data_IF_553389870630
#
_entry.id   IF_553389870630
#
_cell.length_a   1.000
_cell.length_b   1.000
_cell.length_c   1.000
_cell.angle_alpha   90.00
_cell.angle_beta   90.00
_cell.angle_gamma   90.00
#
_symmetry.space_group_name_H-M   'P 1'
#
loop_
_entity.id
_entity.type
_entity.pdbx_description
1 polymer ?
#
# COMPACT_ATOMS: atom_id res chain seq x y z
N UNK A 1 -28.80 -7.50 -3.52
CA UNK A 1 -27.42 -7.04 -3.92
C UNK A 1 -26.84 -6.42 -2.96
N UNK A 2 -25.57 -6.64 -2.56
CA UNK A 2 -25.22 -6.00 -1.22
C UNK A 2 -24.13 -4.81 -1.74
N UNK A 3 -24.79 -3.64 -1.64
CA UNK A 3 -24.04 -2.46 -1.99
C UNK A 3 -22.81 -2.01 -1.44
N UNK A 4 -21.34 -2.89 -1.41
CA UNK A 4 -20.41 -2.81 -0.81
C UNK A 4 -19.43 -2.15 -1.41
N UNK A 5 -18.72 -1.00 -1.50
CA UNK A 5 -17.93 0.07 -2.22
C UNK A 5 -17.27 -0.95 -2.57
N UNK A 6 -16.72 -0.79 -3.64
CA UNK A 6 -15.25 -1.73 -4.78
C UNK A 6 -13.97 -1.10 -3.97
N UNK A 7 -12.88 -2.27 -3.62
CA UNK A 7 -11.87 -1.93 -3.65
C UNK A 7 -11.11 -1.42 -4.01
N UNK A 8 -9.61 -0.80 -4.50
CA UNK A 8 -9.08 -0.22 -5.21
C UNK A 8 -7.66 -0.29 -4.61
N UNK A 9 -6.66 -1.51 -5.34
CA UNK A 9 -5.23 -1.68 -5.23
C UNK A 9 -4.52 -0.75 -5.97
N UNK A 10 -3.87 0.21 -5.30
CA UNK A 10 -2.68 0.69 -6.01
C UNK A 10 -1.35 0.36 -6.09
N UNK A 11 -0.62 0.12 -6.88
CA UNK A 11 0.71 0.14 -6.99
C UNK A 11 1.88 1.22 -7.24
N UNK A 12 2.48 1.77 -6.46
CA UNK A 12 3.46 2.87 -6.59
C UNK A 12 5.31 2.59 -7.04
N UNK A 13 5.85 3.20 -7.47
CA UNK A 13 7.10 3.61 -8.12
C UNK A 13 7.54 5.18 -7.32
N UNK A 14 8.89 4.92 -6.70
CA UNK A 14 9.32 6.41 -6.84
C UNK A 14 9.97 6.40 -8.19
N UNK A 15 9.68 7.86 -8.79
CA UNK A 15 10.29 8.26 -9.95
C UNK A 15 12.03 8.38 -9.26
N UNK A 16 12.95 7.91 -10.13
CA UNK A 16 14.22 8.67 -9.82
C UNK A 16 15.00 9.81 -9.51
N UNK A 17 14.68 9.71 -8.36
CA UNK A 17 15.29 11.40 -7.63
C UNK A 17 15.72 10.96 -6.46
N UNK A 18 17.36 11.05 -6.84
CA UNK A 18 18.19 11.35 -5.12
C UNK A 18 17.97 10.28 -3.89
N UNK A 19 19.22 9.68 -4.12
CA UNK A 19 19.59 8.97 -2.80
C UNK A 19 19.25 9.42 -1.66
N UNK A 20 18.48 8.37 -0.75
CA UNK A 20 17.74 9.00 0.53
C UNK A 20 19.44 8.98 1.39
N UNK A 21 20.06 9.68 2.31
CA UNK A 21 20.86 9.78 3.38
C UNK A 21 20.20 8.98 4.39
N UNK A 22 21.43 8.22 5.11
CA UNK A 22 20.66 7.39 6.05
C UNK A 22 20.33 8.75 7.34
N UNK A 23 19.23 9.10 7.85
CA UNK A 23 19.09 9.19 9.18
C UNK A 23 19.56 8.62 10.19
N UNK A 24 19.99 8.97 11.06
CA UNK A 24 20.21 9.15 12.69
C UNK A 24 19.61 8.00 13.05
N UNK A 25 19.55 6.72 13.63
CA UNK A 25 19.04 6.07 14.51
C UNK A 25 19.19 7.06 15.68
N UNK A 26 17.85 7.04 16.45
CA UNK A 26 17.98 7.37 17.96
C UNK A 26 17.84 5.62 18.93
N UNK A 27 18.84 5.91 19.14
CA UNK A 27 18.77 4.71 20.64
C UNK A 27 17.65 4.53 20.80
N UNK A 28 16.82 3.24 21.04
CA UNK A 28 15.74 2.98 22.64
C UNK A 28 14.48 3.65 21.75
N UNK A 29 14.41 2.37 20.98
CA UNK A 29 12.75 1.47 20.65
C UNK A 29 13.16 0.67 20.16
N UNK A 30 12.25 -0.60 20.78
CA UNK A 30 12.08 -2.13 20.84
C UNK A 30 11.88 -2.52 18.97
N UNK A 31 12.41 -3.17 18.26
CA UNK A 31 12.41 -3.74 16.91
C UNK A 31 10.69 -3.63 16.69
N UNK A 32 9.64 -2.63 16.59
CA UNK A 32 8.29 -2.52 15.76
C UNK A 32 8.47 -3.49 14.33
N UNK A 33 9.39 -4.70 14.28
CA UNK A 33 9.52 -5.11 12.85
C UNK A 33 8.47 -6.34 12.53
N UNK A 34 7.43 -6.21 13.29
CA UNK A 34 6.55 -7.38 12.47
C UNK A 34 4.94 -7.05 12.13
N UNK A 35 4.94 -7.96 11.08
CA UNK A 35 4.01 -7.15 9.86
C UNK A 35 2.68 -7.00 10.46
N UNK A 36 2.32 -5.64 11.27
CA UNK A 36 0.64 -5.49 11.42
C UNK A 36 0.62 -4.36 10.43
N UNK A 37 -0.77 -4.26 10.84
CA UNK A 37 -1.57 -3.02 10.01
C UNK A 37 -1.94 -2.92 10.94
N UNK A 38 -2.11 -1.40 11.16
CA UNK A 38 -2.46 -0.42 12.12
C UNK A 38 -3.34 0.55 11.86
N UNK A 39 -4.52 0.85 12.59
CA UNK A 39 -5.34 1.85 12.53
C UNK A 39 -4.97 3.65 13.03
N UNK A 40 -4.64 4.24 12.43
CA UNK A 40 -4.12 5.37 12.88
C UNK A 40 -5.58 6.15 13.27
N UNK A 41 -5.08 6.75 14.36
CA UNK A 41 -6.20 6.84 15.30
C UNK A 41 -6.13 8.66 15.33
N UNK A 42 -4.98 8.99 15.61
CA UNK A 42 -4.34 10.33 15.55
C UNK A 42 -2.99 10.71 14.10
N UNK A 43 -3.68 11.96 12.97
CA UNK A 43 -2.67 11.82 11.87
C UNK A 43 -1.90 13.43 11.87
N UNK A 44 -0.71 13.50 12.78
CA UNK A 44 -0.38 14.93 12.60
C UNK A 44 -0.78 16.17 11.40
N UNK A 45 -1.21 17.56 11.87
CA UNK A 45 -1.42 18.36 10.43
C UNK A 45 -2.71 17.81 10.19
N UNK A 46 -3.88 17.05 10.56
CA UNK A 46 -5.29 16.89 10.47
C UNK A 46 -5.87 17.83 11.50
N UNK A 47 -6.57 18.87 10.83
CA UNK A 47 -7.11 20.15 11.77
C UNK A 47 -8.75 19.65 11.27
N UNK A 48 -9.11 18.60 10.97
CA UNK A 48 -10.77 18.50 10.08
C UNK A 48 -10.78 17.31 10.62
N UNK A 49 -12.80 17.03 10.75
CA UNK A 49 -13.39 15.64 11.31
C UNK A 49 -12.87 14.78 10.21
N UNK A 50 -12.63 13.76 10.31
CA UNK A 50 -12.22 12.42 9.68
C UNK A 50 -13.49 11.82 9.94
N UNK A 51 -14.83 10.92 8.76
CA UNK A 51 -15.54 10.85 8.95
C UNK A 51 -15.24 8.49 8.19
N UNK A 52 -14.46 8.57 8.02
CA UNK A 52 -13.62 7.22 7.92
C UNK A 52 -12.89 6.48 8.43
N UNK A 53 -12.08 5.15 8.57
CA UNK A 53 -11.12 4.95 8.88
C UNK A 53 -9.86 4.55 8.01
N UNK A 54 -9.17 4.48 8.71
CA UNK A 54 -7.67 4.25 7.54
C UNK A 54 -6.66 4.06 8.64
N UNK A 55 -5.30 2.87 8.24
CA UNK A 55 -4.84 2.24 8.64
C UNK A 55 -3.50 2.00 8.09
N UNK A 56 -2.37 1.79 8.39
CA UNK A 56 -0.97 2.09 8.15
C UNK A 56 -0.67 0.62 8.61
N UNK A 57 0.63 0.40 8.01
CA UNK A 57 2.12 -1.13 8.10
C UNK A 57 2.22 -1.57 7.26
N UNK A 58 2.48 -2.96 7.42
CA UNK A 58 3.21 -3.50 6.93
C UNK A 58 2.85 -5.38 6.40
N UNK A 59 3.14 -5.43 5.35
CA UNK A 59 2.89 -6.87 4.88
C UNK A 59 4.16 -7.53 4.30
N UNK A 60 4.68 -8.60 4.74
CA UNK A 60 5.98 -9.47 4.67
C UNK A 60 5.63 -11.02 3.59
N UNK A 61 6.17 -10.31 2.60
CA UNK A 61 5.99 -10.72 1.47
C UNK A 61 6.81 -11.88 0.66
N UNK A 62 8.11 -12.23 1.76
CA UNK A 62 8.75 -13.34 1.16
C UNK A 62 9.14 -14.21 2.84
N UNK A 63 9.41 -15.63 2.67
CA UNK A 63 9.53 -16.02 4.14
C UNK A 63 11.06 -16.52 3.96
N UNK A 64 11.54 -16.13 2.82
CA UNK A 64 13.03 -16.48 2.39
C UNK A 64 13.65 -15.42 2.30
N UNK A 65 13.15 -14.38 1.65
CA UNK A 65 13.92 -12.78 1.59
C UNK A 65 12.95 -11.57 2.22
N UNK A 66 14.00 -10.78 2.96
CA UNK A 66 13.97 -10.11 4.13
C UNK A 66 12.70 -8.82 3.40
N UNK A 67 12.22 -9.17 2.59
CA UNK A 67 10.86 -8.09 1.98
C UNK A 67 10.18 -7.82 3.13
N UNK A 68 9.78 -6.32 3.36
CA UNK A 68 8.59 -5.82 3.69
C UNK A 68 8.12 -4.75 3.28
N UNK A 69 6.79 -5.01 2.42
CA UNK A 69 6.10 -4.06 1.62
C UNK A 69 5.02 -3.07 2.73
N UNK A 70 5.09 -1.87 2.59
CA UNK A 70 4.43 -1.08 3.08
C UNK A 70 3.42 -1.22 2.89
N UNK A 71 2.26 -1.52 3.25
CA UNK A 71 0.35 -0.99 2.91
C UNK A 71 -0.42 0.04 4.01
N UNK A 72 -0.59 1.04 3.35
CA UNK A 72 -1.11 1.79 4.00
C UNK A 72 -2.75 1.82 3.02
N UNK A 73 -3.49 2.10 4.19
CA UNK A 73 -4.66 2.42 3.74
C UNK A 73 -4.77 3.71 4.00
N UNK A 74 -4.32 4.68 2.73
CA UNK A 74 -3.98 6.02 2.87
C UNK A 74 -2.47 6.12 3.16
N UNK A 75 -1.85 6.07 2.14
CA UNK A 75 -0.39 6.20 2.46
C UNK A 75 0.05 7.86 2.45
N UNK A 76 1.22 8.27 3.18
CA UNK A 76 1.57 10.07 2.78
C UNK A 76 2.73 9.47 1.61
N UNK A 77 2.24 8.92 0.84
CA UNK A 77 3.66 9.25 -0.56
C UNK A 77 2.95 10.29 -1.19
N UNK A 78 4.06 10.57 -1.41
CA UNK A 78 3.50 11.90 -2.88
C UNK A 78 2.55 12.17 -3.70
N UNK A 79 1.99 10.70 -4.33
CA UNK A 79 0.95 10.48 -5.00
C UNK A 79 -0.74 10.68 -3.77
N UNK A 80 -0.65 10.14 -2.48
CA UNK A 80 -1.94 9.68 -1.98
C UNK A 80 -2.09 11.62 -1.44
N UNK A 81 -0.76 12.06 -0.90
CA UNK A 81 -0.80 13.76 -0.77
C UNK A 81 -0.70 14.86 -1.52
N UNK A 82 -0.57 14.33 -2.70
CA UNK A 82 -0.65 15.28 -3.86
C UNK A 82 -1.47 15.33 -4.57
N UNK A 83 -2.50 14.27 -4.98
CA UNK A 83 -3.35 13.65 -5.98
C UNK A 83 -4.96 13.28 -5.54
N UNK A 84 -4.96 12.06 -4.96
CA UNK A 84 -6.05 11.47 -5.28
C UNK A 84 -6.30 10.60 -3.67
N UNK A 85 -5.36 10.77 -2.33
CA UNK A 85 -5.88 10.61 -0.95
C UNK A 85 -7.07 11.38 -0.66
N UNK A 86 -7.20 11.38 0.32
CA UNK A 86 -8.33 11.43 1.23
C UNK A 86 -7.78 13.18 1.87
N UNK A 87 -7.09 13.16 2.00
CA UNK A 87 -5.95 14.24 2.41
C UNK A 87 -4.29 15.16 1.68
N UNK A 88 -4.32 16.23 1.33
CA UNK A 88 -3.53 16.77 0.38
C UNK A 88 -2.45 17.60 1.24
N UNK A 89 -1.25 17.74 1.23
CA UNK A 89 -0.26 17.89 1.97
C UNK A 89 -0.06 19.52 1.53
N UNK A 90 -0.21 20.63 2.72
CA UNK A 90 -0.06 22.00 2.87
C UNK A 90 1.25 22.34 2.41
N UNK A 91 1.43 23.30 1.11
CA UNK A 91 3.26 24.25 1.24
C UNK A 91 3.67 24.42 2.03
N UNK A 92 3.15 24.00 3.57
CA UNK A 92 4.32 24.47 4.73
C UNK A 92 4.99 23.29 5.05
N UNK A 93 4.39 21.93 4.89
CA UNK A 93 4.89 20.71 4.55
C UNK A 93 4.70 20.08 5.92
N UNK A 94 3.64 20.41 6.87
CA UNK A 94 3.17 20.75 8.12
C UNK A 94 1.39 20.48 8.62
N UNK A 95 1.02 21.01 7.57
CA UNK A 95 -0.65 20.49 7.42
C UNK A 95 -0.87 20.19 6.49
N UNK A 96 -2.58 19.63 6.44
CA UNK A 96 -2.64 18.71 5.71
C UNK A 96 -4.50 19.30 5.79
N UNK A 97 -4.85 19.27 4.23
CA UNK A 97 -6.05 19.67 3.86
C UNK A 97 -7.28 19.07 2.99
N UNK A 98 -8.55 18.65 3.47
CA UNK A 98 -9.13 17.52 2.92
C UNK A 98 -9.05 17.65 1.34
N UNK A 99 -9.33 16.50 0.62
CA UNK A 99 -9.04 16.62 -0.57
C UNK A 99 -10.93 16.64 -1.51
N UNK A 100 -11.17 16.90 -1.86
CA UNK A 100 -12.48 17.19 -2.50
C UNK A 100 -13.23 16.38 -3.44
N UNK A 101 -11.90 15.45 -4.20
CA UNK A 101 -11.61 14.58 -5.48
C UNK A 101 -11.04 13.48 -5.18
N UNK A 102 -10.91 13.03 -3.59
CA UNK A 102 -10.47 12.39 -3.35
C UNK A 102 -11.57 10.69 -3.83
N UNK A 103 -10.25 9.66 -4.28
CA UNK A 103 -11.17 8.70 -4.44
C UNK A 103 -11.52 7.23 -3.60
N UNK A 104 -11.81 7.40 -1.96
CA UNK A 104 -11.84 6.96 -1.03
C UNK A 104 -13.14 7.74 -0.67
N UNK A 105 -13.83 8.49 -1.60
CA UNK A 105 -15.47 8.35 -1.66
C UNK A 105 -16.34 7.88 -2.22
N UNK A 106 -15.34 6.92 -2.97
CA UNK A 106 -16.19 5.68 -3.72
C UNK A 106 -15.51 4.49 -4.03
N UNK A 107 -14.72 4.66 -3.54
CA UNK A 107 -14.26 2.88 -2.78
C UNK A 107 -13.10 3.23 -1.56
N UNK A 108 -13.09 1.41 -1.26
CA UNK A 108 -12.02 1.41 -0.35
C UNK A 108 -10.61 1.64 -0.72
N UNK A 109 -9.61 2.34 -0.84
CA UNK A 109 -8.51 2.10 -1.61
C UNK A 109 -7.27 1.73 -0.81
N UNK A 110 -5.95 1.07 -1.13
CA UNK A 110 -4.84 0.19 -0.76
C UNK A 110 -3.74 0.96 -1.66
N UNK A 111 -2.95 1.59 -1.04
CA UNK A 111 -1.68 2.19 -1.53
C UNK A 111 -0.63 1.21 -1.15
N UNK A 112 0.10 0.37 -2.29
CA UNK A 112 1.12 -0.18 -2.08
C UNK A 112 1.93 0.24 -2.32
N UNK A 113 3.35 0.52 -1.86
CA UNK A 113 4.70 0.71 -1.67
C UNK A 113 5.63 -0.20 -2.57
N UNK A 114 5.66 -0.38 -3.64
CA UNK A 114 7.15 -1.43 -3.76
C UNK A 114 7.37 -1.15 -5.39
N UNK A 115 8.82 -2.09 -4.77
CA UNK A 115 9.74 -2.91 -4.70
C UNK A 115 9.72 -2.57 -3.38
N UNK A 116 10.88 -3.36 -2.33
CA UNK A 116 11.81 -3.04 -1.33
C UNK A 116 12.09 -1.74 -1.31
N UNK A 117 12.70 -0.92 -1.10
CA UNK A 117 13.47 0.35 -1.03
C UNK A 117 12.40 1.34 -1.52
N UNK A 118 11.50 1.69 -1.74
CA UNK A 118 10.63 2.57 -2.15
C UNK A 118 10.00 2.90 -0.79
N UNK A 119 9.89 4.01 -0.76
CA UNK A 119 8.74 4.99 0.17
C UNK A 119 9.63 4.08 1.56
N UNK A 120 8.31 3.38 1.99
CA UNK A 120 8.70 2.88 3.71
C UNK A 120 8.99 1.98 3.58
N UNK A 121 8.96 1.22 2.49
CA UNK A 121 9.44 -0.06 2.28
C UNK A 121 10.43 -1.04 2.54
N UNK A 122 10.76 -1.74 2.57
CA UNK A 122 12.56 -2.11 3.42
C UNK A 122 12.58 -3.48 3.24
N UNK A 123 13.86 -4.15 2.95
CA UNK A 123 14.31 -5.24 3.50
C UNK A 123 15.36 -5.21 4.59
N UNK A 124 14.75 -6.42 5.16
CA UNK A 124 15.35 -6.71 6.83
C UNK A 124 17.43 -6.95 6.45
N UNK A 125 17.74 -7.50 5.07
CA UNK A 125 18.59 -7.65 4.83
C UNK A 125 19.41 -6.42 4.03
N UNK A 126 18.84 -5.42 3.84
CA UNK A 126 19.06 -4.77 2.96
C UNK A 126 19.57 -4.51 1.68
N UNK A 127 19.39 -5.73 0.99
CA UNK A 127 19.19 -6.14 -0.53
C UNK A 127 17.80 -5.69 -1.16
N UNK A 128 18.00 -4.63 -1.53
CA UNK A 128 17.00 -3.95 -2.84
C UNK A 128 16.86 -4.65 -3.72
N UNK A 129 17.98 -5.73 -4.72
CA UNK A 129 18.02 -5.85 -6.10
C UNK A 129 16.93 -6.73 -6.33
N UNK A 130 16.03 -6.22 -7.84
CA UNK A 130 14.45 -6.89 -7.87
C UNK A 130 14.50 -6.48 -9.52
N UNK A 131 14.13 -7.42 -10.02
CA UNK A 131 13.56 -7.13 -11.49
C UNK A 131 12.02 -7.19 -11.20
N UNK A 132 11.24 -6.71 -13.09
CA UNK A 132 9.95 -6.79 -12.74
C UNK A 132 9.02 -8.27 -12.44
N UNK A 133 9.55 -9.20 -12.41
CA UNK A 133 9.32 -10.81 -12.37
C UNK A 133 9.33 -11.07 -10.76
N UNK A 134 10.23 -10.58 -10.10
CA UNK A 134 10.27 -10.54 -8.73
C UNK A 134 9.39 -9.39 -7.80
N UNK A 135 9.29 -8.26 -8.39
CA UNK A 135 8.66 -7.24 -7.90
C UNK A 135 6.57 -8.10 -8.47
N UNK A 136 6.54 -8.54 -9.35
CA UNK A 136 5.20 -9.18 -9.28
C UNK A 136 5.01 -9.86 -8.27
N UNK A 137 5.69 -10.97 -8.06
CA UNK A 137 5.78 -12.22 -7.35
C UNK A 137 5.64 -11.39 -6.06
N UNK A 138 6.23 -10.73 -5.67
CA UNK A 138 6.41 -10.00 -3.80
C UNK A 138 4.83 -8.73 -3.83
N UNK A 139 4.28 -8.19 -5.10
CA UNK A 139 3.25 -7.94 -5.00
C UNK A 139 2.38 -8.85 -4.94
N UNK A 140 1.67 -9.88 -5.44
CA UNK A 140 0.97 -10.96 -5.35
C UNK A 140 0.68 -11.26 -3.96
N UNK A 141 2.13 -11.74 -4.05
CA UNK A 141 2.25 -12.18 -2.03
C UNK A 141 1.10 -10.85 -1.16
N UNK A 142 1.57 -9.98 -1.20
CA UNK A 142 1.35 -8.66 -0.45
C UNK A 142 -0.20 -8.69 -0.53
N UNK A 143 -0.54 -8.76 -2.15
CA UNK A 143 -2.85 -9.02 -2.15
C UNK A 143 -2.50 -10.23 -1.11
N UNK A 144 -2.34 -11.28 -1.46
CA UNK A 144 -2.63 -12.88 -0.67
C UNK A 144 -2.81 -12.58 1.06
N UNK A 145 -1.79 -11.61 1.30
CA UNK A 145 -2.19 -11.46 2.74
C UNK A 145 -2.96 -10.45 3.19
N UNK A 146 -2.98 -9.38 2.35
CA UNK A 146 -3.99 -8.32 2.48
C UNK A 146 -5.19 -8.78 2.73
N UNK A 147 -5.84 -10.10 1.73
CA UNK A 147 -7.06 -10.84 2.15
C UNK A 147 -6.87 -11.48 3.11
N UNK A 148 -6.03 -11.63 3.17
CA UNK A 148 -5.75 -12.80 4.46
C UNK A 148 -6.11 -12.07 5.76
N UNK A 149 -5.59 -11.10 6.11
CA UNK A 149 -5.44 -10.35 7.48
C UNK A 149 -7.20 -9.36 6.94
N UNK A 150 -7.77 -8.80 5.71
CA UNK A 150 -9.11 -8.40 5.65
C UNK A 150 -9.70 -8.76 5.30
N UNK A 151 -10.98 -10.54 5.64
CA UNK A 151 -11.47 -11.25 5.01
C UNK A 151 -12.65 -10.66 4.32
N UNK A 152 -12.98 -9.58 4.94
CA UNK A 152 -14.50 -8.77 4.45
C UNK A 152 -14.47 -7.86 3.11
N UNK A 153 -13.09 -8.05 2.49
CA UNK A 153 -12.88 -7.37 1.80
C UNK A 153 -13.03 -8.14 0.35
N UNK A 154 -13.02 -9.55 0.61
CA UNK A 154 -12.45 -10.92 -0.52
C UNK A 154 -14.03 -10.72 -1.52
N UNK A 155 -15.45 -10.51 -1.15
CA UNK A 155 -16.53 -10.49 -2.05
C UNK A 155 -16.70 -8.86 -2.90
N UNK A 156 -15.32 -7.71 -2.53
CA UNK A 156 -15.63 -6.73 -3.08
C UNK A 156 -15.33 -6.80 -4.35
N UNK A 157 -15.69 -6.30 -5.30
CA UNK A 157 -15.08 -5.78 -6.49
C UNK A 157 -13.47 -5.43 -6.42
N UNK A 158 -12.85 -5.52 -6.83
CA UNK A 158 -11.28 -5.39 -6.93
C UNK A 158 -10.82 -4.99 -8.13
N UNK A 159 -10.11 -3.91 -7.84
CA UNK A 159 -9.19 -3.13 -9.41
C UNK A 159 -8.07 -2.75 -8.85
N UNK A 160 -7.22 -3.49 -9.80
CA UNK A 160 -5.74 -2.83 -9.49
C UNK A 160 -5.07 -1.54 -10.88
N UNK A 161 -4.56 -0.67 -10.28
CA UNK A 161 -4.56 0.50 -10.62
C UNK A 161 -3.17 0.66 -10.57
N UNK A 162 -2.72 1.85 -11.26
CA UNK A 162 -1.23 2.26 -11.38
C UNK A 162 -0.95 2.91 -12.61
N UNK A 163 0.03 3.96 -12.57
CA UNK A 163 0.57 5.40 -13.42
C UNK A 163 2.23 4.89 -13.66
N UNK A 164 2.26 5.33 -15.01
CA UNK A 164 4.14 5.32 -15.05
C UNK A 164 4.44 3.83 -15.76
N UNK A 165 5.26 3.65 -14.74
CA UNK A 165 5.64 2.33 -14.56
C UNK A 165 4.71 0.79 -14.15
N UNK A 166 3.59 1.91 -13.81
CA UNK A 166 2.30 0.82 -12.87
C UNK A 166 2.36 0.35 -14.41
N UNK A 167 1.96 0.90 -15.72
CA UNK A 167 2.26 -0.08 -17.24
C UNK A 167 2.58 -0.93 -17.11
N UNK A 168 3.63 -1.56 -16.25
CA UNK A 168 4.35 -2.53 -16.47
C UNK A 168 3.61 -3.24 -15.00
N UNK A 169 3.99 -2.96 -13.73
CA UNK A 169 3.24 -3.50 -12.77
C UNK A 169 1.99 -4.14 -12.76
N UNK A 170 0.64 -3.11 -13.69
CA UNK A 170 -0.97 -3.49 -13.48
C UNK A 170 -0.54 -4.97 -13.35
N UNK A 171 -0.25 -4.60 -15.17
CA UNK A 171 -0.78 -6.15 -15.94
C UNK A 171 0.31 -7.14 -15.48
N UNK A 172 1.35 -7.21 -15.08
CA UNK A 172 2.13 -8.38 -14.50
C UNK A 172 1.56 -8.69 -13.37
N UNK A 173 1.02 -8.28 -12.60
CA UNK A 173 0.29 -8.60 -11.30
C UNK A 173 -1.27 -9.36 -11.71
N UNK A 174 -1.68 -8.69 -12.29
CA UNK A 174 -3.15 -9.11 -12.83
C UNK A 174 -2.85 -10.09 -13.53
N UNK A 175 -1.72 -10.61 -14.12
CA UNK A 175 -2.19 -11.94 -14.98
C UNK A 175 -1.49 -13.09 -13.83
N UNK A 176 -0.45 -12.77 -12.54
CA UNK A 176 -0.76 -13.49 -11.36
C UNK A 176 -1.86 -13.95 -10.60
N UNK A 177 -2.53 -12.38 -10.36
CA UNK A 177 -3.61 -12.73 -9.24
C UNK A 177 -4.25 -13.63 -10.32
N UNK A 178 -4.80 -13.51 -11.42
CA UNK A 178 -5.72 -14.32 -12.26
C UNK A 178 -5.39 -16.00 -12.44
N UNK A 179 -4.02 -16.07 -12.80
CA UNK A 179 -2.89 -17.39 -13.08
C UNK A 179 -3.69 -18.44 -11.15
N UNK A 180 -3.40 -17.49 -10.32
CA UNK A 180 -3.31 -17.63 -8.81
C UNK A 180 -5.16 -17.55 -8.38
N UNK A 181 -6.27 -17.65 -9.13
CA UNK A 181 -7.45 -17.76 -8.79
C UNK A 181 -7.55 -19.31 -9.52
N UNK A 182 -6.77 -19.99 -9.84
CA UNK A 182 -7.13 -21.51 -10.12
C UNK A 182 -6.80 -22.10 -9.05
N UNK A 183 -6.14 -21.70 -7.84
CA UNK A 183 -5.44 -22.85 -6.60
C UNK A 183 -6.83 -22.00 -5.63
N UNK A 184 -7.46 -21.45 -6.17
CA UNK A 184 -8.67 -20.18 -4.84
C UNK A 184 -10.49 -20.82 -4.93
N UNK A 185 -10.05 -22.52 -4.44
CA UNK A 185 -11.78 -22.37 -4.44
C UNK A 185 -12.37 -21.15 -3.89
N UNK A 186 -13.46 -21.46 -5.18
CA UNK A 186 -14.49 -20.41 -4.62
C UNK A 186 -15.49 -21.05 -3.24
N UNK A 187 -15.59 -20.15 -1.79
CA UNK A 187 -15.94 -20.57 -1.10
C UNK A 187 -17.57 -20.18 -1.71
N UNK A 188 -18.54 -21.35 -1.79
CA UNK A 188 -19.85 -21.57 -2.64
C UNK A 188 -20.91 -20.14 -1.69
N UNK A 189 -21.57 -19.35 -2.68
CA UNK A 189 -22.17 -18.38 -2.21
C UNK A 189 -23.19 -19.15 -1.66
#
# INVERSE_FOLDING_TARGET
>A
MSNLRPAIVRLHQQGNSSTPTPRHSTPNSEPRHQAAVEEIQNLPGVDFELNFKHYSGFLQVSPTTSCITGLSWVQLSGWSLNEMGPYVANPDGKTLRSNPHAWNKFASVVYIEAPAGVGYSYSTDGNITTDDDLTSQENYEAIKQFFGKHPTFRNHSTFITGESYGGVYVPTLTARIVDGQKDYKSISR
#
